data_IF_257772455043
#
_entry.id   IF_257772455043
#
_cell.length_a   1.000
_cell.length_b   1.000
_cell.length_c   1.000
_cell.angle_alpha   90.00
_cell.angle_beta   90.00
_cell.angle_gamma   90.00
#
_symmetry.space_group_name_H-M   'P 1'
#
loop_
_entity.id
_entity.type
_entity.pdbx_description
1 polymer ?
#
# COMPACT_ATOMS: atom_id res chain seq x y z
N UNK A 1 17.37 -29.15 15.89
CA UNK A 1 17.77 -28.89 14.68
C UNK A 1 16.34 -28.36 13.49
N UNK A 2 16.55 -27.01 13.24
CA UNK A 2 15.51 -26.56 12.72
C UNK A 2 15.98 -26.27 11.37
N UNK A 3 14.67 -27.83 10.34
CA UNK A 3 14.54 -27.39 9.25
C UNK A 3 14.16 -25.88 8.94
N UNK A 4 14.68 -24.75 8.35
CA UNK A 4 14.57 -23.77 7.32
C UNK A 4 13.27 -24.73 6.02
N UNK A 5 12.28 -24.91 6.40
CA UNK A 5 11.61 -24.84 5.15
C UNK A 5 11.52 -24.08 3.64
N UNK A 6 12.36 -24.58 2.99
CA UNK A 6 13.35 -23.77 1.74
C UNK A 6 11.68 -23.47 1.04
N UNK A 7 11.20 -22.39 0.67
CA UNK A 7 9.78 -21.85 -0.06
C UNK A 7 9.95 -22.68 -1.63
N UNK A 8 8.83 -23.22 -1.71
CA UNK A 8 8.55 -24.36 -3.03
C UNK A 8 9.16 -23.39 -4.30
N UNK A 9 10.36 -24.27 -5.24
CA UNK A 9 10.60 -23.39 -6.36
C UNK A 9 9.73 -22.74 -7.19
N UNK A 10 8.62 -22.48 -7.82
CA UNK A 10 7.25 -22.15 -7.62
C UNK A 10 7.01 -20.46 -7.46
N UNK A 11 6.83 -20.60 -5.64
CA UNK A 11 6.97 -19.67 -4.98
C UNK A 11 7.77 -18.61 -5.26
N UNK A 12 9.57 -19.23 -5.12
CA UNK A 12 10.71 -18.54 -5.49
C UNK A 12 10.44 -17.82 -6.87
N UNK A 13 9.99 -18.44 -7.56
CA UNK A 13 9.92 -18.15 -9.21
C UNK A 13 9.39 -16.62 -9.09
N UNK A 14 8.20 -16.74 -8.65
CA UNK A 14 7.22 -15.43 -8.19
C UNK A 14 7.43 -14.59 -7.72
N UNK A 15 8.51 -14.69 -6.84
CA UNK A 15 9.07 -13.84 -6.05
C UNK A 15 9.94 -12.59 -6.96
N UNK A 16 10.64 -13.56 -7.50
CA UNK A 16 11.76 -13.13 -8.26
C UNK A 16 10.97 -12.04 -9.43
N UNK A 17 9.89 -12.48 -9.89
CA UNK A 17 8.78 -11.50 -10.72
C UNK A 17 8.44 -10.75 -10.54
N UNK A 18 7.94 -10.74 -9.16
CA UNK A 18 7.59 -9.67 -8.37
C UNK A 18 8.17 -8.58 -7.78
N UNK A 19 9.77 -9.01 -7.81
CA UNK A 19 10.40 -8.23 -7.15
C UNK A 19 11.27 -7.43 -8.85
N UNK A 20 11.01 -8.37 -9.92
CA UNK A 20 11.68 -7.47 -10.99
C UNK A 20 11.01 -6.37 -11.44
N UNK A 21 9.46 -6.70 -11.70
CA UNK A 21 8.04 -5.72 -11.57
C UNK A 21 8.04 -4.51 -11.15
N UNK A 22 8.43 -4.54 -9.65
CA UNK A 22 7.99 -3.89 -8.75
C UNK A 22 9.45 -2.67 -8.76
N UNK A 23 10.42 -3.37 -8.90
CA UNK A 23 11.68 -2.55 -8.49
C UNK A 23 11.90 -1.21 -9.24
N UNK A 24 11.67 -1.29 -10.60
CA UNK A 24 11.77 -0.04 -11.66
C UNK A 24 10.31 0.30 -11.48
N UNK A 25 9.64 0.31 -10.64
CA UNK A 25 8.39 1.19 -9.87
C UNK A 25 8.92 1.96 -9.07
N UNK A 26 9.26 1.52 -7.95
CA UNK A 26 10.02 2.30 -6.80
C UNK A 26 11.27 2.59 -7.30
N UNK A 27 12.10 2.17 -8.15
CA UNK A 27 13.32 3.11 -7.71
C UNK A 27 13.16 4.52 -8.37
N UNK A 28 13.78 5.20 -7.87
CA UNK A 28 14.46 7.01 -8.12
C UNK A 28 12.99 7.69 -6.82
N UNK A 29 11.87 6.79 -6.16
CA UNK A 29 11.29 7.71 -5.55
C UNK A 29 11.95 8.47 -4.07
N UNK A 30 11.98 9.41 -3.87
CA UNK A 30 12.23 10.14 -2.67
C UNK A 30 11.06 8.90 -1.40
N UNK A 31 11.86 9.50 -0.36
CA UNK A 31 10.89 9.29 0.62
C UNK A 31 9.70 9.53 1.13
N UNK A 32 9.04 10.78 0.95
CA UNK A 32 7.70 11.23 0.73
C UNK A 32 6.55 10.42 -0.41
N UNK A 33 7.64 10.27 -1.36
CA UNK A 33 7.22 9.67 -2.28
C UNK A 33 7.01 7.49 -2.09
N UNK A 34 7.48 7.41 -1.70
CA UNK A 34 7.73 6.22 -1.42
C UNK A 34 6.50 6.10 -0.09
N UNK A 35 6.38 6.58 0.76
CA UNK A 35 5.25 6.71 1.79
C UNK A 35 4.03 6.48 1.38
N UNK A 36 4.13 7.43 0.54
CA UNK A 36 2.65 7.70 -0.60
C UNK A 36 2.27 6.49 -1.22
N UNK A 37 3.23 6.28 -2.02
CA UNK A 37 2.97 4.42 -3.14
C UNK A 37 2.50 3.55 -1.83
N UNK A 38 3.32 3.75 -0.83
CA UNK A 38 2.92 2.05 0.38
C UNK A 38 1.54 2.91 0.68
N UNK A 39 1.05 4.03 1.08
CA UNK A 39 -0.38 4.31 1.61
C UNK A 39 -1.43 3.91 0.93
N UNK A 40 -1.00 4.31 -0.72
CA UNK A 40 -2.08 3.94 -1.61
C UNK A 40 -2.32 2.62 -1.86
N UNK A 41 -1.61 1.89 -2.15
CA UNK A 41 -1.14 0.79 -2.25
C UNK A 41 -1.95 -0.30 -1.05
N UNK A 42 -1.50 -0.21 0.05
CA UNK A 42 -2.36 -0.55 1.48
C UNK A 42 -3.76 -0.12 1.47
N UNK A 43 -4.36 1.01 1.15
CA UNK A 43 -5.81 1.27 0.42
C UNK A 43 -6.67 0.51 -0.14
N UNK A 44 -6.16 0.41 -1.38
CA UNK A 44 -6.14 -0.32 -2.64
C UNK A 44 -6.73 -1.64 -2.00
N UNK A 45 -5.60 -1.93 -1.55
CA UNK A 45 -5.13 -3.73 -0.90
C UNK A 45 -6.87 -4.05 -0.19
N UNK A 46 -6.71 -2.74 0.90
CA UNK A 46 -8.00 -3.05 1.97
C UNK A 46 -9.27 -3.19 1.52
N UNK A 47 -9.29 -1.85 0.21
CA UNK A 47 -10.72 -1.77 -0.42
C UNK A 47 -10.96 -2.82 -1.68
N UNK A 48 -10.12 -3.92 -2.04
CA UNK A 48 -9.79 -4.79 -2.77
C UNK A 48 -10.79 -6.35 -1.39
N UNK A 49 -10.19 -6.10 -0.59
CA UNK A 49 -10.58 -7.39 0.43
C UNK A 49 -11.77 -7.07 1.02
N UNK A 50 -12.89 -6.34 0.58
CA UNK A 50 -13.84 -6.01 1.00
C UNK A 50 -15.02 -6.78 0.31
N UNK A 51 -14.54 -7.41 -0.60
CA UNK A 51 -15.49 -7.71 -1.53
C UNK A 51 -17.20 -6.74 -2.41
N UNK A 52 -17.03 -5.65 -1.57
CA UNK A 52 -18.02 -4.70 -1.33
C UNK A 52 -18.19 -3.95 -2.77
N UNK A 53 -17.31 -4.11 -3.90
CA UNK A 53 -17.09 -3.25 -4.84
C UNK A 53 -15.69 -4.40 -5.82
N UNK A 54 -16.18 -4.33 -7.20
CA UNK A 54 -15.37 -5.01 -8.14
C UNK A 54 -14.71 -4.22 -8.50
N UNK A 55 -13.27 -4.47 -7.94
CA UNK A 55 -11.82 -3.77 -8.12
C UNK A 55 -11.26 -4.53 -9.08
N UNK A 56 -10.64 -4.17 -9.98
CA UNK A 56 -9.75 -4.70 -10.95
C UNK A 56 -8.60 -3.62 -11.79
N UNK A 57 -7.51 -4.24 -12.16
CA UNK A 57 -6.37 -3.41 -12.38
C UNK A 57 -6.57 -2.20 -13.13
N UNK A 58 -8.23 -2.33 -14.29
CA UNK A 58 -8.65 -1.59 -14.73
C UNK A 58 -9.08 0.01 -14.05
N UNK A 59 -10.02 -0.86 -12.91
CA UNK A 59 -10.27 0.35 -11.96
C UNK A 59 -9.57 1.11 -11.61
N UNK A 60 -8.69 0.47 -11.46
CA UNK A 60 -6.38 0.80 -10.24
C UNK A 60 -6.75 2.08 -11.38
N UNK A 61 -6.38 1.66 -12.89
CA UNK A 61 -5.37 2.26 -13.33
C UNK A 61 -6.56 3.72 -13.63
N UNK A 62 -7.81 3.44 -14.01
CA UNK A 62 -9.11 4.53 -14.26
C UNK A 62 -8.84 5.97 -13.02
N UNK A 63 -9.11 5.35 -12.04
CA UNK A 63 -8.43 6.30 -10.60
C UNK A 63 -7.71 6.80 -10.60
N UNK A 64 -5.98 6.19 -10.80
CA UNK A 64 -4.74 6.57 -10.49
C UNK A 64 -4.87 7.53 -11.76
N UNK A 65 -5.54 7.34 -12.99
CA UNK A 65 -5.15 8.56 -14.40
C UNK A 65 -5.74 9.91 -13.92
N UNK A 66 -6.91 10.14 -13.07
CA UNK A 66 -7.98 10.79 -12.85
C UNK A 66 -7.84 11.80 -12.08
N UNK A 67 -7.36 10.79 -10.85
CA UNK A 67 -6.37 11.52 -9.74
C UNK A 67 -5.33 12.08 -9.96
N UNK A 68 -3.57 11.33 -10.95
CA UNK A 68 -3.03 12.56 -11.33
C UNK A 68 -3.31 13.40 -12.53
N UNK A 69 -3.87 13.23 -13.15
CA UNK A 69 -4.58 14.53 -14.17
C UNK A 69 -5.01 16.00 -12.95
N UNK A 70 -5.95 15.74 -11.88
CA UNK A 70 -6.25 16.90 -11.21
C UNK A 70 -5.03 17.38 -9.95
N UNK A 71 -3.98 16.36 -9.89
CA UNK A 71 -3.23 16.98 -9.52
C UNK A 71 -2.34 17.86 -10.27
N UNK A 72 -1.75 17.36 -11.78
CA UNK A 72 -1.45 17.85 -12.75
C UNK A 72 -1.56 19.23 -12.61
N UNK A 73 -3.42 19.57 -12.92
CA UNK A 73 -4.06 20.68 -13.05
C UNK A 73 -3.53 21.67 -11.99
N UNK A 74 -3.71 21.27 -11.00
CA UNK A 74 -3.78 21.59 -9.58
C UNK A 74 -2.22 22.31 -9.27
N UNK A 75 -1.32 21.52 -9.69
CA UNK A 75 0.24 21.99 -9.95
C UNK A 75 0.75 23.15 -11.03
N UNK A 76 -0.57 23.61 -11.73
CA UNK A 76 -0.29 24.80 -12.73
C UNK A 76 -1.63 25.92 -12.59
N UNK A 77 -1.82 25.72 -10.52
CA UNK A 77 -3.04 26.76 -10.45
C UNK A 77 -4.33 26.52 -11.13
N UNK A 78 -4.60 25.39 -11.81
CA UNK A 78 -6.44 24.88 -12.26
C UNK A 78 -7.16 24.29 -11.06
N UNK A 79 -8.13 24.69 -10.86
CA UNK A 79 -8.74 24.58 -9.91
C UNK A 79 -10.07 23.45 -10.43
N UNK A 80 -9.66 22.12 -10.93
CA UNK A 80 -10.12 21.24 -11.82
C UNK A 80 -9.99 19.99 -11.33
N UNK A 81 -11.38 19.33 -10.95
CA UNK A 81 -11.35 17.60 -10.73
C UNK A 81 -11.74 17.35 -12.33
N UNK A 82 -10.55 16.15 -12.30
CA UNK A 82 -11.31 15.00 -13.26
C UNK A 82 -11.54 14.10 -12.69
N UNK A 83 -12.72 13.02 -13.23
CA UNK A 83 -13.59 12.27 -12.55
C UNK A 83 -13.20 10.66 -13.67
N UNK A 84 -13.25 9.79 -12.87
CA UNK A 84 -12.94 8.27 -13.65
C UNK A 84 -13.95 8.28 -14.57
N UNK A 85 -13.52 7.31 -15.70
CA UNK A 85 -14.51 6.78 -16.53
C UNK A 85 -16.14 5.99 -15.97
N UNK A 86 -15.33 5.38 -15.23
CA UNK A 86 -16.15 4.29 -14.72
C UNK A 86 -16.81 4.52 -13.08
N UNK A 87 -17.78 3.97 -12.45
CA UNK A 87 -18.10 3.94 -11.18
C UNK A 87 -17.71 2.96 -10.04
N UNK A 88 -17.30 1.79 -10.46
CA UNK A 88 -16.08 1.61 -9.21
C UNK A 88 -14.30 2.94 -9.11
N UNK A 89 -14.36 3.31 -10.32
CA UNK A 89 -13.11 3.87 -10.17
C UNK A 89 -13.40 5.44 -9.63
N UNK A 90 -14.38 5.87 -9.81
CA UNK A 90 -15.16 7.17 -8.84
C UNK A 90 -15.22 6.69 -7.75
N UNK A 91 -15.78 5.66 -7.21
CA UNK A 91 -15.67 5.13 -5.78
C UNK A 91 -14.48 4.82 -4.82
N UNK A 92 -13.41 3.96 -5.65
CA UNK A 92 -12.26 4.17 -5.43
C UNK A 92 -11.14 5.43 -5.01
N UNK A 93 -11.72 6.28 -5.90
CA UNK A 93 -11.00 7.77 -6.12
C UNK A 93 -11.77 8.54 -4.41
N UNK A 94 -13.31 8.60 -4.33
CA UNK A 94 -13.64 9.20 -3.35
C UNK A 94 -12.55 8.21 -1.83
N UNK A 95 -12.83 6.81 -1.77
CA UNK A 95 -12.08 6.48 -0.53
C UNK A 95 -10.57 6.96 -0.91
N UNK A 96 -9.80 6.98 -1.46
CA UNK A 96 -8.19 7.89 -1.48
C UNK A 96 -8.05 9.21 -1.30
N UNK A 97 -9.05 9.51 -1.82
CA UNK A 97 -8.56 11.37 -1.96
C UNK A 97 -8.99 11.76 -0.59
N UNK A 98 -9.47 11.20 0.70
CA UNK A 98 -9.13 11.67 2.23
C UNK A 98 -7.55 11.11 2.74
N UNK A 99 -6.79 10.23 1.82
CA UNK A 99 -5.73 10.46 2.35
C UNK A 99 -4.91 10.89 1.75
N UNK A 100 -4.69 11.24 0.40
CA UNK A 100 -4.17 12.63 0.09
C UNK A 100 -4.02 13.98 0.41
N UNK A 101 -5.57 14.46 0.59
CA UNK A 101 -6.03 15.49 0.49
C UNK A 101 -5.43 15.98 2.34
N UNK A 102 -5.26 15.23 2.85
CA UNK A 102 -5.08 15.54 4.51
C UNK A 102 -6.14 15.55 5.39
N UNK A 103 -6.00 16.12 6.50
CA UNK A 103 -7.33 16.41 7.47
C UNK A 103 -7.24 17.65 7.60
N UNK A 104 -8.18 18.53 7.75
CA UNK A 104 -8.36 20.32 8.11
C UNK A 104 -8.49 21.16 7.61
N UNK A 105 -8.54 20.58 6.26
CA UNK A 105 -8.24 21.99 4.82
C UNK A 105 -6.08 22.42 5.35
N UNK A 106 -5.47 21.57 5.21
CA UNK A 106 -4.03 21.89 5.43
C UNK A 106 -3.48 21.64 4.14
N UNK A 107 -4.67 21.21 2.84
CA UNK A 107 -3.68 20.77 2.13
C UNK A 107 -3.43 19.95 1.74
N UNK A 108 -3.37 19.22 0.34
CA UNK A 108 -2.53 17.86 0.54
C UNK A 108 -1.54 17.26 1.41
N UNK A 109 -1.36 15.77 1.46
CA UNK A 109 -0.28 15.56 2.52
C UNK A 109 1.01 15.47 2.41
N UNK A 110 0.90 15.78 0.55
CA UNK A 110 2.45 16.45 0.17
C UNK A 110 2.01 16.83 -1.03
N UNK A 111 3.44 17.33 -1.85
CA UNK A 111 3.16 18.50 -3.17
C UNK A 111 2.68 17.79 -3.72
N UNK A 112 1.66 18.11 -4.89
CA UNK A 112 0.90 18.12 -6.00
C UNK A 112 1.70 17.29 -6.87
N UNK A 113 3.25 17.70 -7.00
CA UNK A 113 4.18 16.76 -7.93
C UNK A 113 4.60 15.59 -7.27
N UNK A 114 4.54 15.32 -5.52
CA UNK A 114 4.75 14.41 -5.55
C UNK A 114 3.62 13.34 -5.82
N UNK A 115 2.41 13.76 -5.27
CA UNK A 115 1.05 13.33 -5.47
C UNK A 115 1.03 12.57 -7.14
N UNK A 116 0.88 13.74 -7.74
CA UNK A 116 1.50 13.18 -8.94
C UNK A 116 1.89 12.18 -9.57
N UNK A 117 3.39 12.53 -9.80
CA UNK A 117 4.45 11.24 -9.44
C UNK A 117 4.14 9.85 -9.08
N UNK A 118 3.20 9.69 -8.11
CA UNK A 118 3.27 8.68 -7.22
C UNK A 118 2.04 7.87 -7.84
N UNK A 119 0.95 8.53 -8.29
CA UNK A 119 -0.37 8.19 -9.11
C UNK A 119 0.05 8.14 -10.54
N UNK A 120 1.12 8.62 -11.21
CA UNK A 120 1.70 7.89 -12.57
C UNK A 120 2.57 6.90 -12.46
N UNK A 121 3.03 6.61 -11.36
CA UNK A 121 3.23 5.06 -11.08
C UNK A 121 2.34 3.74 -10.99
N UNK A 122 1.41 4.16 -10.04
CA UNK A 122 0.04 3.53 -10.24
C UNK A 122 -0.62 2.76 -11.14
N UNK A 123 -0.82 4.06 -11.92
CA UNK A 123 -1.37 4.02 -13.46
C UNK A 123 -0.72 3.28 -14.36
N UNK A 124 0.58 3.41 -14.44
CA UNK A 124 1.33 2.46 -15.37
C UNK A 124 1.55 1.38 -15.12
N UNK A 125 2.01 0.84 -13.58
CA UNK A 125 1.72 -0.15 -13.11
C UNK A 125 0.82 -1.04 -13.25
N UNK A 126 -0.49 -1.01 -12.84
CA UNK A 126 -1.73 -1.09 -12.69
C UNK A 126 -2.06 -1.37 -14.43
N UNK A 127 -0.94 -0.72 -15.37
CA UNK A 127 -1.02 -0.98 -16.95
C UNK A 127 -0.26 -2.24 -17.23
N UNK A 128 0.52 -2.33 -17.33
CA UNK A 128 1.81 -3.23 -17.63
C UNK A 128 1.64 -4.44 -16.51
N UNK A 129 1.06 -4.60 -15.45
CA UNK A 129 0.93 -5.62 -14.54
C UNK A 129 0.30 -6.79 -15.47
N UNK A 130 -1.14 -6.52 -16.28
CA UNK A 130 -1.23 -7.68 -16.58
C UNK A 130 -0.73 -8.32 -17.67
N UNK A 131 1.00 -7.58 -18.49
CA UNK A 131 1.74 -8.36 -19.21
C UNK A 131 3.13 -8.85 -18.80
N UNK A 132 3.18 -8.32 -17.92
CA UNK A 132 4.23 -9.00 -16.84
C UNK A 132 4.30 -10.06 -16.08
N UNK A 133 3.38 -9.91 -15.29
CA UNK A 133 2.70 -11.00 -14.22
C UNK A 133 1.92 -11.61 -14.39
N UNK A 134 1.13 -12.77 -13.77
CA UNK A 134 0.37 -13.79 -13.96
C UNK A 134 -0.69 -13.04 -12.97
N UNK A 135 -2.12 -13.28 -13.31
CA UNK A 135 -3.27 -12.67 -12.80
C UNK A 135 -4.29 -12.40 -13.65
N UNK A 136 -3.81 -11.89 -14.86
CA UNK A 136 -4.66 -11.63 -15.82
C UNK A 136 -5.46 -10.07 -15.36
N UNK A 137 -6.85 -10.02 -14.79
CA UNK A 137 -6.95 -8.29 -14.54
C UNK A 137 -6.91 -8.12 -13.89
N UNK A 138 -6.19 -8.93 -12.46
CA UNK A 138 -6.18 -8.91 -11.41
C UNK A 138 -4.58 -8.65 -11.05
N UNK A 139 -3.67 -8.93 -11.98
CA UNK A 139 -1.98 -9.43 -11.92
C UNK A 139 -1.70 -8.22 -10.65
N UNK A 140 -1.83 -6.70 -11.28
CA UNK A 140 -1.53 -5.82 -10.25
C UNK A 140 -2.19 -5.80 -8.51
N UNK A 141 -3.12 -6.12 -8.24
CA UNK A 141 -3.79 -6.32 -7.00
C UNK A 141 -3.31 -7.41 -6.36
N UNK A 142 -3.33 -8.55 -7.02
CA UNK A 142 -2.40 -10.16 -6.38
C UNK A 142 -1.19 -9.28 -6.03
N UNK A 143 -0.01 -8.81 -7.34
CA UNK A 143 0.90 -8.35 -6.56
C UNK A 143 0.76 -7.82 -4.96
N UNK A 144 -0.12 -6.48 -4.69
CA UNK A 144 -0.21 -5.52 -4.21
C UNK A 144 -0.60 -6.36 -2.96
N UNK A 145 -1.58 -7.64 -3.08
CA UNK A 145 -1.68 -8.22 -2.02
C UNK A 145 -0.60 -9.35 -1.50
N UNK A 146 0.20 -9.79 -2.15
CA UNK A 146 2.08 -10.70 -2.06
C UNK A 146 2.32 -10.00 -1.49
N UNK A 147 3.23 -8.47 -1.34
CA UNK A 147 3.88 -7.41 -0.83
C UNK A 147 3.44 -6.65 0.38
N UNK A 148 1.73 -6.46 0.35
CA UNK A 148 1.42 -6.36 2.06
C UNK A 148 0.96 -7.61 2.93
N UNK A 149 0.73 -8.47 2.58
CA UNK A 149 1.16 -9.95 3.53
C UNK A 149 2.41 -10.34 3.77
N UNK A 150 3.44 -10.15 2.83
CA UNK A 150 4.97 -10.20 2.92
C UNK A 150 5.38 -9.35 4.64
N UNK A 151 4.65 -7.96 4.24
CA UNK A 151 5.11 -6.86 5.19
C UNK A 151 4.90 -7.24 6.65
N UNK A 152 3.87 -7.88 6.52
CA UNK A 152 2.68 -8.27 8.28
C UNK A 152 3.56 -9.60 9.15
N UNK A 153 4.29 -10.55 7.99
CA UNK A 153 4.23 -11.47 8.41
C UNK A 153 6.07 -11.51 9.13
N UNK A 154 6.65 -10.14 8.65
CA UNK A 154 8.08 -10.06 9.18
C UNK A 154 8.10 -9.39 10.47
N UNK A 155 6.84 -9.00 11.25
CA UNK A 155 6.69 -8.37 12.53
C UNK A 155 6.16 -9.40 13.12
N UNK A 156 6.19 -10.35 13.11
CA UNK A 156 5.28 -11.94 14.03
C UNK A 156 6.65 -12.34 14.26
N UNK A 157 8.06 -12.42 14.35
CA UNK A 157 9.03 -13.06 14.39
C UNK A 157 10.04 -11.92 14.89
N UNK A 158 9.79 -11.72 16.57
CA UNK A 158 10.79 -11.36 17.33
C UNK A 158 9.88 -11.04 18.81
N UNK A 159 9.11 -12.36 19.52
CA UNK A 159 8.93 -12.31 20.53
C UNK A 159 8.99 -13.56 21.29
N UNK A 160 9.93 -13.97 21.95
CA UNK A 160 10.92 -15.07 22.21
C UNK A 160 11.48 -14.48 23.28
N UNK A 161 11.32 -13.84 24.34
CA UNK A 161 11.58 -13.11 25.35
C UNK A 161 11.51 -13.45 26.87
N UNK A 162 12.06 -14.94 27.05
CA UNK A 162 12.17 -15.63 28.28
C UNK A 162 12.02 -14.64 29.36
N UNK A 163 10.64 -15.06 30.15
CA UNK A 163 10.70 -14.37 31.66
C UNK A 163 11.30 -15.06 32.39
N UNK A 164 12.10 -13.89 33.36
CA UNK A 164 12.79 -14.14 33.79
C UNK A 164 12.43 -14.33 36.01
N UNK A 165 12.43 -15.42 36.74
CA UNK A 165 12.28 -15.89 37.79
C UNK A 165 11.78 -14.92 38.85
N UNK A 166 10.47 -15.14 39.20
CA UNK A 166 9.81 -14.34 40.42
C UNK A 166 10.54 -14.78 41.63
N UNK A 167 11.48 -13.77 41.79
CA UNK A 167 11.23 -14.28 43.60
C UNK A 167 10.32 -13.67 44.08
N UNK A 168 9.98 -13.61 45.10
CA UNK A 168 8.75 -13.44 46.04
C UNK A 168 9.82 -13.38 47.15
N UNK A 169 9.97 -11.47 47.94
CA UNK A 169 9.18 -11.16 48.68
C UNK A 169 9.28 -9.48 48.86
N UNK A 170 8.64 -8.36 49.06
CA UNK A 170 7.99 -8.73 50.74
C UNK A 170 6.65 -7.95 51.22
N UNK A 171 6.82 -8.26 52.39
CA UNK A 171 5.41 -7.42 53.08
C UNK A 171 5.48 -6.68 54.15
N UNK A 172 5.15 -5.12 53.89
CA UNK A 172 4.82 -4.40 55.08
C UNK A 172 3.54 -4.65 55.71
N UNK A 173 3.44 -5.19 57.16
CA UNK A 173 2.47 -4.70 57.68
C UNK A 173 2.57 -3.63 58.45
N UNK A 174 1.41 -2.58 58.35
CA UNK A 174 1.33 -1.21 58.67
C UNK A 174 0.51 -1.33 60.16
N UNK A 175 0.99 -1.02 61.41
CA UNK A 175 0.11 -0.45 62.24
C UNK A 175 0.88 0.72 63.73
N UNK A 176 0.79 2.04 63.46
CA UNK A 176 1.15 2.70 64.47
C UNK A 176 -0.12 3.98 64.69
N UNK A 177 -0.25 4.31 65.86
CA UNK A 177 -0.98 3.70 66.79
C UNK A 177 -2.55 4.56 66.85
#
# INVERSE_FOLDING_TARGET
MSARTHPPAVVRRQQERDARFLLPIIDGLGRRQYQLFFVVQATIHRLAETDEMPVNDDVVRDTAQALAATYETASKGIIYEHRPSSLPAERLARELKPLLEGKDGRGPVASERDLLEVLRRVERAATDARKTLDGGTHAYLDLVGRVMRSSSDGDTEDSDGTAPAKTADPAPSVIIP
#
